data_IF_816478887078
#
_entry.id   IF_816478887078
#
_cell.length_a   1.000
_cell.length_b   1.000
_cell.length_c   1.000
_cell.angle_alpha   90.00
_cell.angle_beta   90.00
_cell.angle_gamma   90.00
#
_symmetry.space_group_name_H-M   'P 1'
#
loop_
_entity.id
_entity.type
_entity.pdbx_description
1 polymer ?
#
# COMPACT_ATOMS: atom_id res chain seq x y z
N UNK A 1 -2.54 -5.61 -15.30
CA UNK A 1 -3.25 -4.78 -14.30
C UNK A 1 -2.58 -5.49 -12.99
N UNK A 2 -2.03 -5.62 -12.01
CA UNK A 2 -1.74 -6.65 -10.54
C UNK A 2 -2.52 -6.13 -9.97
N UNK A 3 -3.20 -7.20 -8.72
CA UNK A 3 -3.84 -6.84 -7.95
C UNK A 3 -2.87 -6.15 -6.42
N UNK A 4 -3.15 -5.49 -5.99
CA UNK A 4 -2.31 -4.32 -5.19
C UNK A 4 -3.29 -4.56 -4.05
N UNK A 5 -4.56 -5.42 -3.84
CA UNK A 5 -4.83 -4.99 -2.75
C UNK A 5 -4.39 -6.45 -1.74
N UNK A 6 -3.57 -7.20 -2.48
CA UNK A 6 -2.59 -7.96 -1.20
C UNK A 6 -2.00 -6.94 -0.19
N UNK A 7 -1.70 -5.76 -0.70
CA UNK A 7 -1.53 -4.79 0.60
C UNK A 7 -2.17 -4.46 1.61
N UNK A 8 -1.78 -4.69 3.00
CA UNK A 8 -2.98 -4.23 3.56
C UNK A 8 -3.65 -2.74 3.43
N UNK A 9 -4.41 -1.98 3.66
CA UNK A 9 -4.84 -1.22 3.61
C UNK A 9 -5.12 -0.32 2.06
N UNK A 10 -4.80 -0.92 0.90
CA UNK A 10 -5.42 -0.96 0.09
C UNK A 10 -6.31 -1.86 -0.53
N UNK A 11 -7.40 -0.71 -0.36
CA UNK A 11 -8.78 -1.68 -1.04
C UNK A 11 -9.28 -1.39 -2.35
N UNK A 12 -10.14 -1.82 -2.77
CA UNK A 12 -10.72 -1.36 -4.02
C UNK A 12 -10.23 -0.10 -4.86
N UNK A 13 -11.00 0.64 -4.08
CA UNK A 13 -10.89 1.95 -4.62
C UNK A 13 -9.29 3.21 -4.18
N UNK A 14 -8.25 2.66 -3.32
CA UNK A 14 -7.41 2.63 -3.61
C UNK A 14 -6.28 2.60 -4.81
N UNK A 15 -6.26 1.03 -4.71
CA UNK A 15 -5.99 0.23 -5.93
C UNK A 15 -6.31 0.74 -7.27
N UNK A 16 -8.04 1.62 -7.66
CA UNK A 16 -8.19 2.32 -9.04
C UNK A 16 -7.95 3.37 -8.92
N UNK A 17 -7.36 4.36 -7.89
CA UNK A 17 -6.53 5.54 -7.22
C UNK A 17 -5.42 5.47 -7.78
N UNK A 18 -4.46 4.86 -7.68
CA UNK A 18 -3.05 4.40 -7.56
C UNK A 18 -3.01 4.07 -9.30
N UNK A 19 -4.01 3.13 -9.70
CA UNK A 19 -3.92 2.86 -11.03
C UNK A 19 -3.94 4.34 -12.12
N UNK A 20 -4.80 5.31 -11.65
CA UNK A 20 -5.30 6.41 -12.40
C UNK A 20 -3.94 7.31 -12.28
N UNK A 21 -3.03 7.03 -10.92
CA UNK A 21 -1.85 7.97 -10.81
C UNK A 21 -0.66 6.90 -11.65
N UNK A 22 -0.84 6.11 -12.64
CA UNK A 22 0.35 5.14 -13.15
C UNK A 22 0.55 4.08 -12.02
N UNK A 23 0.45 4.08 -11.10
CA UNK A 23 0.92 2.83 -10.15
C UNK A 23 0.09 1.55 -10.60
N UNK A 24 0.63 0.23 -11.41
CA UNK A 24 -0.11 -0.68 -11.78
C UNK A 24 0.28 -1.87 -11.28
N UNK A 25 1.49 -2.11 -10.84
CA UNK A 25 2.24 -3.80 -10.25
C UNK A 25 2.63 -3.25 -8.69
N UNK A 26 2.91 -4.38 -8.65
CA UNK A 26 3.89 -4.61 -7.24
C UNK A 26 5.17 -3.60 -7.19
N UNK A 27 5.83 -4.06 -8.21
CA UNK A 27 7.08 -3.60 -8.26
C UNK A 27 7.27 -1.78 -8.30
N UNK A 28 6.09 -1.81 -8.89
CA UNK A 28 5.69 0.37 -9.18
C UNK A 28 5.88 0.50 -7.99
N UNK A 29 4.65 0.37 -7.42
CA UNK A 29 3.86 0.48 -5.90
C UNK A 29 5.50 0.45 -4.55
N UNK A 30 6.34 -1.09 -4.92
CA UNK A 30 7.50 -1.35 -4.10
C UNK A 30 8.65 0.22 -4.13
N UNK A 31 8.53 0.21 -5.57
CA UNK A 31 9.06 1.42 -6.24
C UNK A 31 8.90 3.23 -5.82
N UNK A 32 7.65 3.04 -5.21
CA UNK A 32 6.79 4.33 -4.90
C UNK A 32 7.37 4.63 -3.84
N UNK A 33 7.96 6.31 -3.84
CA UNK A 33 8.12 6.85 -2.51
C UNK A 33 6.39 6.69 -1.66
N UNK A 34 6.79 7.22 -0.12
CA UNK A 34 5.86 7.16 0.91
C UNK A 34 5.15 8.53 0.68
N UNK A 35 6.18 9.56 0.10
CA UNK A 35 5.88 11.32 -0.25
C UNK A 35 4.60 11.15 -1.67
N UNK A 36 4.90 10.06 -2.45
CA UNK A 36 4.20 10.13 -3.21
C UNK A 36 2.89 9.82 -3.55
N UNK A 37 2.72 8.51 -2.49
CA UNK A 37 1.47 8.13 -1.98
C UNK A 37 0.78 8.79 -1.58
N UNK A 38 1.32 9.51 -0.27
CA UNK A 38 0.64 10.38 0.77
C UNK A 38 0.04 11.60 -0.45
N UNK A 39 0.73 12.44 -1.41
CA UNK A 39 0.25 12.92 -2.24
C UNK A 39 -0.73 12.80 -3.27
N UNK A 40 -0.69 11.51 -3.24
CA UNK A 40 -1.84 10.84 -4.58
C UNK A 40 -2.99 10.91 -3.40
N UNK A 41 -3.21 10.06 -2.41
CA UNK A 41 -4.26 10.10 -1.60
C UNK A 41 -4.56 11.39 -0.92
N UNK A 42 -3.70 12.70 -0.97
CA UNK A 42 -4.26 14.21 -0.37
C UNK A 42 -5.48 14.26 -1.68
N UNK A 43 -4.59 14.17 -2.67
CA UNK A 43 -5.04 14.98 -4.01
C UNK A 43 -7.01 13.74 -4.25
N UNK A 44 -7.11 12.90 -3.69
CA UNK A 44 -8.20 12.36 -4.11
C UNK A 44 -9.21 12.47 -2.83
N UNK A 45 -8.91 13.37 -1.95
CA UNK A 45 -9.81 14.12 -1.06
C UNK A 45 -9.54 13.20 0.22
N UNK A 46 -10.37 13.99 1.10
CA UNK A 46 -10.40 13.86 2.58
C UNK A 46 -10.70 12.16 3.23
N UNK A 47 -11.34 11.46 2.42
CA UNK A 47 -12.13 9.88 2.47
C UNK A 47 -10.74 9.05 2.19
N UNK A 48 -9.45 9.62 1.89
CA UNK A 48 -8.26 8.52 0.94
C UNK A 48 -7.10 8.82 2.20
N UNK A 49 -7.53 10.08 3.05
CA UNK A 49 -5.94 10.69 3.66
C UNK A 49 -6.35 10.00 5.36
N UNK A 50 -7.31 9.08 5.84
CA UNK A 50 -7.19 8.63 6.52
C UNK A 50 -6.76 7.14 6.60
N UNK A 51 -5.87 6.60 5.11
CA UNK A 51 -5.36 5.75 4.84
C UNK A 51 -3.98 5.62 5.23
N UNK A 52 -3.00 5.26 5.95
CA UNK A 52 -1.63 5.39 5.54
C UNK A 52 -0.95 4.61 4.69
N UNK A 53 -0.26 5.18 4.31
CA UNK A 53 1.01 4.21 3.39
C UNK A 53 2.04 3.89 3.50
N UNK A 54 2.44 4.24 5.04
CA UNK A 54 3.57 4.19 5.26
C UNK A 54 4.22 2.53 4.73
N UNK A 55 3.81 1.80 5.10
CA UNK A 55 4.12 0.38 5.24
C UNK A 55 3.76 -0.15 3.85
N UNK A 56 2.67 0.18 2.70
CA UNK A 56 2.62 -0.17 1.33
C UNK A 56 3.83 -0.21 0.27
N UNK A 57 4.87 0.45 0.37
CA UNK A 57 6.12 -0.01 -0.66
C UNK A 57 7.18 -1.17 0.11
N UNK A 58 6.65 -1.07 1.51
CA UNK A 58 7.46 -2.54 2.53
C UNK A 58 6.78 -3.81 1.85
N UNK A 59 5.72 -3.59 2.05
CA UNK A 59 4.64 -4.94 1.75
C UNK A 59 4.79 -5.19 0.25
N UNK A 60 4.61 -4.43 -0.40
CA UNK A 60 5.05 -4.53 -1.83
C UNK A 60 6.02 -4.76 -2.28
N UNK A 61 7.28 -4.52 -1.82
CA UNK A 61 8.45 -5.56 -1.61
C UNK A 61 9.11 -6.57 -1.28
N UNK A 62 8.15 -6.64 0.05
CA UNK A 62 8.15 -8.46 0.40
C UNK A 62 7.03 -9.38 -0.76
N UNK A 63 6.03 -9.12 -0.94
CA UNK A 63 5.35 -9.29 -2.01
C UNK A 63 6.32 -9.81 -3.07
N UNK A 64 6.82 -8.82 -3.93
CA UNK A 64 7.42 -8.98 -5.10
C UNK A 64 8.57 -10.03 -4.95
N UNK A 65 9.13 -10.14 -3.92
CA UNK A 65 10.34 -11.24 -3.32
C UNK A 65 9.65 -12.43 -2.74
N UNK A 66 8.39 -12.35 -3.15
CA UNK A 66 7.48 -13.88 -2.60
C UNK A 66 8.11 -14.17 -1.46
N UNK A 67 7.96 -13.23 -0.04
CA UNK A 67 8.51 -13.29 1.44
C UNK A 67 7.10 -13.13 1.90
N UNK A 68 6.46 -14.39 1.67
CA UNK A 68 4.71 -14.44 2.90
C UNK A 68 4.72 -14.43 4.04
N UNK A 69 6.14 -14.95 4.40
CA UNK A 69 6.14 -15.22 5.82
C UNK A 69 6.45 -13.85 6.64
N UNK A 70 7.25 -13.28 5.88
CA UNK A 70 8.09 -11.46 6.37
C UNK A 70 6.52 -10.43 6.41
N UNK A 71 5.71 -10.73 5.11
CA UNK A 71 4.41 -10.05 4.92
C UNK A 71 3.65 -10.41 6.01
N UNK A 72 3.34 -11.41 6.69
CA UNK A 72 2.25 -11.50 7.31
C UNK A 72 2.90 -11.34 8.69
N UNK A 73 4.26 -11.20 8.68
CA UNK A 73 4.30 -10.73 10.16
C UNK A 73 4.28 -9.06 10.33
N UNK A 74 5.39 -8.74 9.23
CA UNK A 74 4.72 -7.05 9.17
C UNK A 74 3.21 -6.99 9.45
N UNK A 75 2.31 -7.32 8.63
CA UNK A 75 0.45 -7.18 8.90
C UNK A 75 0.63 -7.55 10.33
N UNK A 76 1.05 -8.67 11.06
CA UNK A 76 0.57 -8.60 12.33
C UNK A 76 1.18 -7.63 13.21
N UNK A 77 2.84 -6.91 12.64
CA UNK A 77 2.95 -5.92 13.62
C UNK A 77 2.06 -4.69 13.58
N UNK A 78 1.63 -4.21 12.51
CA UNK A 78 0.75 -3.19 11.71
C UNK A 78 -0.74 -3.20 12.48
N UNK A 79 -1.16 -4.12 12.81
CA UNK A 79 -2.60 -4.53 13.51
C UNK A 79 -2.35 -4.61 14.62
N UNK A 80 -1.36 -4.92 15.60
CA UNK A 80 -0.89 -5.02 16.84
C UNK A 80 -0.69 -3.53 17.05
N UNK A 81 0.09 -2.60 16.74
CA UNK A 81 0.23 -1.18 16.65
C UNK A 81 -1.10 -0.60 16.81
N UNK A 82 -2.02 -0.84 15.96
CA UNK A 82 -3.32 0.37 15.50
C UNK A 82 -4.38 -0.22 17.27
N UNK A 83 -3.96 -1.02 18.14
CA UNK A 83 -4.61 -1.83 19.28
C UNK A 83 -3.99 -0.92 20.47
N UNK A 84 -3.83 0.05 20.33
CA UNK A 84 -2.91 1.00 21.59
C UNK A 84 -3.24 2.66 21.34
#
# INVERSE_FOLDING_TARGET
MEDLKIIEGIGPKIEELLNREGIHTIEQLADTSIIRLAAVLKKAGPRFQIQNPTSWPKQALLAKDQKWDELEELRRLIMSNKEF
#
